data_IF_975371445423
#
_entry.id   IF_975371445423
#
_cell.length_a   1.000
_cell.length_b   1.000
_cell.length_c   1.000
_cell.angle_alpha   90.00
_cell.angle_beta   90.00
_cell.angle_gamma   90.00
#
_symmetry.space_group_name_H-M   'P 1'
#
loop_
_entity.id
_entity.type
_entity.pdbx_description
1 polymer ?
#
# COMPACT_ATOMS: atom_id res chain seq x y z
N UNK A 1 -22.15 -44.69 5.98
CA UNK A 1 -22.04 -43.08 5.83
C UNK A 1 -20.48 -43.11 5.54
N UNK A 2 -20.57 -43.04 4.25
CA UNK A 2 -19.49 -42.53 3.61
C UNK A 2 -19.07 -41.18 3.29
N UNK A 3 -17.82 -40.48 4.51
CA UNK A 3 -17.47 -39.07 4.07
C UNK A 3 -16.83 -39.12 2.50
N UNK A 4 -17.66 -38.56 1.81
CA UNK A 4 -17.23 -37.50 0.43
C UNK A 4 -16.21 -36.50 0.92
N UNK A 5 -14.72 -36.84 0.94
CA UNK A 5 -14.02 -35.89 0.77
C UNK A 5 -14.41 -34.88 -0.65
N UNK A 6 -14.37 -33.78 -0.68
CA UNK A 6 -14.25 -32.74 -1.70
C UNK A 6 -13.15 -32.97 -2.53
N UNK A 7 -13.16 -33.44 -3.70
CA UNK A 7 -11.84 -33.41 -4.06
C UNK A 7 -11.98 -32.10 -5.22
N UNK A 8 -10.92 -31.04 -4.51
CA UNK A 8 -11.10 -29.82 -4.56
C UNK A 8 -10.28 -29.66 -6.46
N UNK A 9 -9.09 -30.71 -6.23
CA UNK A 9 -8.55 -30.68 -7.40
C UNK A 9 -8.91 -31.12 -8.80
N UNK A 10 -10.37 -31.40 -8.87
CA UNK A 10 -10.57 -31.89 -10.40
C UNK A 10 -11.30 -30.87 -10.84
N UNK A 11 -11.76 -29.51 -10.42
CA UNK A 11 -12.15 -28.41 -10.80
C UNK A 11 -10.98 -27.46 -11.98
N UNK A 12 -9.76 -27.63 -10.87
CA UNK A 12 -9.21 -27.07 -11.83
C UNK A 12 -7.94 -27.70 -13.20
N UNK A 13 -8.34 -28.80 -13.31
CA UNK A 13 -8.14 -29.81 -14.90
C UNK A 13 -8.39 -28.95 -15.37
N UNK A 14 -7.67 -29.11 -16.97
CA UNK A 14 -7.79 -28.38 -18.20
C UNK A 14 -8.74 -29.50 -19.10
N UNK A 15 -9.49 -29.40 -19.61
CA UNK A 15 -10.26 -30.29 -20.39
C UNK A 15 -9.54 -31.14 -21.54
N UNK A 16 -9.40 -31.87 -22.52
CA UNK A 16 -9.17 -32.44 -23.51
C UNK A 16 -8.81 -31.57 -24.68
N UNK A 17 -7.39 -31.31 -24.86
CA UNK A 17 -7.24 -30.27 -26.32
C UNK A 17 -7.00 -28.84 -25.95
N UNK A 18 -7.10 -28.81 -24.32
CA UNK A 18 -6.52 -27.21 -24.01
C UNK A 18 -5.27 -27.45 -23.23
N UNK A 19 -4.19 -26.22 -23.20
CA UNK A 19 -3.12 -26.02 -23.07
C UNK A 19 -2.86 -24.78 -22.33
N UNK A 20 -2.67 -24.50 -21.31
CA UNK A 20 -2.27 -23.44 -20.94
C UNK A 20 -0.60 -23.16 -20.83
N UNK A 21 -0.87 -21.67 -21.18
CA UNK A 21 0.78 -20.84 -21.66
C UNK A 21 0.46 -19.70 -20.88
N UNK A 22 1.64 -19.32 -20.74
CA UNK A 22 1.90 -17.95 -19.87
C UNK A 22 2.21 -16.43 -20.77
N UNK A 23 2.05 -15.40 -21.14
CA UNK A 23 2.70 -14.28 -21.97
C UNK A 23 4.13 -13.79 -21.13
N UNK A 24 4.81 -13.30 -21.68
CA UNK A 24 6.15 -12.69 -20.82
C UNK A 24 5.82 -11.08 -20.27
N UNK A 25 4.36 -11.15 -20.07
CA UNK A 25 4.27 -10.46 -18.78
C UNK A 25 3.70 -10.66 -17.56
N UNK A 26 3.62 -12.49 -17.97
CA UNK A 26 3.45 -13.44 -16.60
C UNK A 26 1.11 -13.70 -16.90
N UNK A 27 0.75 -12.94 -18.27
CA UNK A 27 -0.66 -12.84 -17.72
C UNK A 27 -0.85 -14.80 -18.51
N UNK A 28 -1.63 -15.48 -17.71
CA UNK A 28 -2.26 -16.89 -18.36
C UNK A 28 -3.07 -16.88 -19.82
N UNK A 29 -3.19 -17.54 -20.23
CA UNK A 29 -3.88 -18.05 -21.68
C UNK A 29 -4.38 -19.02 -22.01
N UNK A 30 -5.14 -19.58 -22.64
CA UNK A 30 -5.73 -21.18 -22.62
C UNK A 30 -5.80 -21.00 -24.56
N UNK A 31 -4.90 -22.16 -24.69
CA UNK A 31 -4.93 -22.49 -26.42
C UNK A 31 -5.63 -23.94 -26.56
N UNK A 32 -6.76 -24.06 -27.26
CA UNK A 32 -7.19 -25.03 -27.89
C UNK A 32 -6.73 -25.61 -29.28
N UNK A 33 -6.66 -26.67 -28.71
CA UNK A 33 -5.43 -27.50 -30.12
C UNK A 33 -7.18 -27.83 -31.16
N UNK A 34 -8.05 -28.09 -30.59
CA UNK A 34 -9.13 -28.77 -31.82
C UNK A 34 -9.46 -27.41 -32.99
N UNK A 35 -9.74 -26.04 -31.94
CA UNK A 35 -10.32 -25.03 -32.81
C UNK A 35 -9.05 -24.00 -33.04
N UNK A 36 -7.93 -24.42 -32.57
CA UNK A 36 -7.01 -23.80 -32.90
C UNK A 36 -6.99 -21.91 -32.04
N UNK A 37 -8.06 -21.83 -31.18
CA UNK A 37 -8.38 -20.62 -30.62
C UNK A 37 -8.19 -20.32 -29.45
N UNK A 38 -7.61 -19.22 -28.97
CA UNK A 38 -7.07 -18.91 -27.82
C UNK A 38 -8.33 -18.07 -26.52
N UNK A 39 -7.71 -17.88 -25.34
CA UNK A 39 -9.19 -17.16 -24.54
C UNK A 39 -7.74 -17.16 -23.46
N UNK A 40 -8.91 -15.82 -22.38
CA UNK A 40 -7.77 -15.94 -21.23
C UNK A 40 -7.88 -16.25 -20.09
N UNK A 41 -9.38 -16.87 -20.52
CA UNK A 41 -10.11 -17.53 -18.81
C UNK A 41 -9.68 -19.24 -18.99
N UNK A 42 -9.56 -19.71 -17.61
CA UNK A 42 -9.79 -21.09 -17.60
C UNK A 42 -11.36 -21.64 -18.61
N UNK A 43 -10.98 -22.67 -19.21
CA UNK A 43 -12.45 -23.68 -20.03
C UNK A 43 -13.13 -23.97 -19.45
N UNK A 44 -12.93 -24.53 -18.09
CA UNK A 44 -13.83 -24.89 -16.78
C UNK A 44 -14.48 -24.08 -16.14
N UNK A 45 -13.82 -23.09 -15.04
CA UNK A 45 -13.85 -22.06 -14.63
C UNK A 45 -14.32 -21.21 -14.69
N UNK A 46 -13.68 -20.35 -15.61
CA UNK A 46 -13.91 -19.34 -16.36
C UNK A 46 -13.41 -17.90 -15.98
N UNK A 47 -12.12 -18.63 -14.96
CA UNK A 47 -11.17 -17.65 -13.75
C UNK A 47 -9.88 -17.30 -14.95
N UNK A 48 -9.15 -16.32 -14.59
CA UNK A 48 -7.85 -15.82 -15.00
C UNK A 48 -6.80 -16.23 -13.97
N UNK A 49 -6.22 -16.64 -14.73
CA UNK A 49 -4.89 -16.77 -13.57
C UNK A 49 -3.44 -15.45 -14.24
N UNK A 50 -2.24 -15.44 -12.92
CA UNK A 50 -1.61 -15.04 -13.31
C UNK A 50 -0.02 -15.85 -12.76
N UNK A 51 1.09 -15.86 -13.59
CA UNK A 51 2.50 -16.04 -13.07
C UNK A 51 2.92 -14.88 -12.47
N UNK A 52 3.10 -14.79 -11.61
CA UNK A 52 4.73 -13.85 -10.64
C UNK A 52 5.71 -14.25 -9.88
N UNK A 53 6.61 -13.71 -9.89
CA UNK A 53 7.77 -13.49 -8.98
C UNK A 53 8.85 -14.17 -10.28
N UNK A 54 10.33 -14.39 -9.95
CA UNK A 54 11.29 -14.85 -10.66
C UNK A 54 10.97 -16.20 -10.96
N UNK A 55 12.10 -16.83 -11.85
CA UNK A 55 11.99 -17.81 -12.26
C UNK A 55 12.47 -19.14 -11.01
N UNK A 56 11.90 -20.24 -11.14
CA UNK A 56 12.80 -21.28 -10.13
C UNK A 56 14.21 -21.20 -9.92
N UNK A 57 15.00 -21.58 -9.12
CA UNK A 57 16.39 -21.44 -9.15
C UNK A 57 16.77 -22.45 -10.25
N UNK A 58 18.01 -22.48 -10.73
CA UNK A 58 18.32 -23.23 -12.06
C UNK A 58 18.09 -22.85 -13.22
N UNK A 59 16.72 -22.19 -13.27
CA UNK A 59 16.00 -22.16 -14.86
C UNK A 59 16.73 -20.36 -15.31
N UNK A 60 16.71 -20.27 -16.45
CA UNK A 60 17.18 -19.42 -17.57
C UNK A 60 15.82 -18.89 -18.56
N UNK A 61 15.12 -17.94 -18.61
CA UNK A 61 14.41 -17.35 -19.83
C UNK A 61 15.41 -17.00 -21.08
N UNK A 62 15.30 -17.86 -22.55
CA UNK A 62 15.36 -17.18 -23.40
C UNK A 62 14.97 -17.13 -24.52
N UNK A 63 15.52 -16.40 -25.52
CA UNK A 63 14.26 -15.79 -26.68
C UNK A 63 15.34 -16.83 -27.99
N UNK A 64 14.95 -17.68 -28.51
CA UNK A 64 15.04 -18.51 -29.96
C UNK A 64 15.35 -17.79 -31.00
N UNK A 65 15.74 -18.15 -31.96
CA UNK A 65 16.31 -17.52 -33.52
C UNK A 65 15.52 -16.87 -34.18
N UNK A 66 13.84 -18.08 -33.92
CA UNK A 66 12.26 -17.41 -34.41
C UNK A 66 11.76 -16.82 -33.45
N UNK A 67 12.26 -16.09 -32.80
CA UNK A 67 11.46 -15.32 -31.79
C UNK A 67 10.49 -15.62 -30.36
N UNK A 68 10.71 -17.22 -30.09
CA UNK A 68 9.78 -17.36 -29.13
C UNK A 68 10.56 -17.30 -28.14
N UNK A 69 9.59 -17.63 -26.98
CA UNK A 69 10.55 -17.58 -25.32
C UNK A 69 10.98 -18.84 -25.07
N UNK A 70 11.73 -19.61 -24.60
CA UNK A 70 12.32 -20.76 -24.52
C UNK A 70 12.46 -20.36 -22.95
N UNK A 71 12.71 -21.51 -22.07
CA UNK A 71 13.15 -22.18 -20.47
C UNK A 71 13.96 -23.09 -20.81
N UNK A 72 15.05 -22.50 -20.08
CA UNK A 72 16.30 -23.84 -19.57
C UNK A 72 16.18 -24.11 -18.36
N UNK A 73 16.58 -25.28 -18.06
CA UNK A 73 16.37 -26.07 -16.69
C UNK A 73 18.02 -26.31 -17.20
N UNK A 74 19.21 -25.96 -16.32
CA UNK A 74 20.44 -25.82 -15.88
C UNK A 74 20.59 -27.23 -15.17
N UNK A 75 19.57 -27.57 -14.51
CA UNK A 75 20.09 -28.35 -13.37
C UNK A 75 19.64 -29.87 -14.27
N UNK A 76 18.38 -30.04 -14.86
CA UNK A 76 18.05 -31.22 -15.52
C UNK A 76 18.22 -30.99 -17.03
N UNK A 77 18.86 -30.45 -17.44
CA UNK A 77 19.72 -29.96 -18.70
C UNK A 77 18.67 -29.96 -20.12
N UNK A 78 17.22 -29.55 -19.54
CA UNK A 78 16.10 -29.93 -20.37
C UNK A 78 15.60 -28.40 -21.13
N UNK A 79 14.91 -28.35 -21.78
CA UNK A 79 14.69 -26.77 -22.40
C UNK A 79 12.92 -26.97 -22.68
N UNK A 80 12.14 -26.10 -22.76
CA UNK A 80 10.20 -26.35 -22.95
C UNK A 80 10.14 -24.74 -23.11
N UNK A 81 9.11 -24.48 -23.75
CA UNK A 81 8.56 -23.47 -24.32
C UNK A 81 7.01 -23.21 -23.07
N UNK A 82 7.57 -24.19 -22.39
CA UNK A 82 6.30 -24.26 -21.03
C UNK A 82 6.92 -23.01 -19.62
N UNK A 83 6.33 -22.43 -18.93
CA UNK A 83 6.75 -21.13 -18.51
C UNK A 83 6.82 -22.19 -16.97
N UNK A 84 7.78 -22.93 -16.49
CA UNK A 84 7.93 -23.45 -15.24
C UNK A 84 7.34 -22.77 -13.88
N UNK A 85 6.85 -21.44 -14.07
CA UNK A 85 6.11 -20.90 -12.56
C UNK A 85 4.49 -21.35 -12.67
N UNK A 86 3.89 -21.57 -14.16
CA UNK A 86 2.74 -22.05 -14.26
C UNK A 86 2.02 -23.01 -13.53
N UNK A 87 3.18 -23.58 -12.97
CA UNK A 87 2.74 -24.54 -11.94
C UNK A 87 2.82 -23.97 -10.41
N UNK A 88 2.57 -23.27 -10.09
CA UNK A 88 2.72 -21.93 -8.82
C UNK A 88 1.76 -20.47 -9.48
N UNK A 89 1.15 -20.71 -10.50
CA UNK A 89 -0.12 -19.84 -11.12
C UNK A 89 -0.98 -19.28 -10.27
N UNK A 90 -1.44 -18.13 -9.93
CA UNK A 90 -2.61 -17.54 -8.78
C UNK A 90 -3.65 -17.10 -9.43
N UNK A 91 -4.58 -17.25 -9.27
CA UNK A 91 -5.71 -16.79 -9.57
C UNK A 91 -5.76 -14.97 -9.77
N UNK A 92 -6.38 -14.89 -11.12
CA UNK A 92 -6.41 -13.24 -11.08
C UNK A 92 -7.47 -13.18 -10.82
N UNK A 93 -7.83 -12.30 -8.95
CA UNK A 93 -9.17 -12.33 -8.91
C UNK A 93 -9.23 -10.75 -9.58
N UNK A 94 -9.60 -10.46 -10.83
CA UNK A 94 -10.40 -9.40 -11.01
C UNK A 94 -11.40 -9.09 -10.34
N UNK A 95 -11.51 -7.88 -9.65
CA UNK A 95 -13.00 -7.49 -9.33
C UNK A 95 -13.93 -6.63 -9.98
N UNK A 96 -14.64 -8.15 -10.19
CA UNK A 96 -15.70 -8.30 -11.95
C UNK A 96 -16.98 -7.20 -11.46
N UNK A 97 -17.53 -6.94 -10.14
CA UNK A 97 -18.41 -6.30 -9.53
C UNK A 97 -18.02 -4.51 -8.80
N UNK A 98 -18.55 -3.64 -9.83
CA UNK A 98 -17.99 -1.93 -9.31
C UNK A 98 -18.27 -2.45 -8.15
N UNK A 99 -17.66 -2.06 -6.46
CA UNK A 99 -18.07 -1.98 -5.49
C UNK A 99 -19.28 -0.83 -5.21
N UNK A 100 -20.06 -1.56 -4.55
CA UNK A 100 -21.65 -0.36 -4.43
C UNK A 100 -21.52 0.56 -3.10
N UNK A 101 -20.84 1.82 -3.81
CA UNK A 101 -20.69 2.69 -3.20
C UNK A 101 -21.66 2.92 -2.11
N UNK A 102 -21.51 2.90 -0.94
CA UNK A 102 -22.05 2.58 0.67
C UNK A 102 -22.09 4.38 1.13
N UNK A 103 -20.80 4.43 1.22
CA UNK A 103 -20.22 5.53 1.58
C UNK A 103 -19.84 6.62 0.82
N UNK A 104 -20.06 8.29 1.07
CA UNK A 104 -19.64 8.87 0.29
C UNK A 104 -18.68 10.00 1.10
N UNK A 105 -18.60 11.39 1.02
CA UNK A 105 -17.46 12.27 1.36
C UNK A 105 -18.36 13.28 2.46
N UNK A 106 -19.95 12.44 2.98
CA UNK A 106 -20.44 13.17 4.18
C UNK A 106 -20.25 12.09 5.29
N UNK A 107 -19.93 10.61 5.01
CA UNK A 107 -19.73 9.62 5.98
C UNK A 107 -18.63 9.71 6.59
N UNK A 108 -19.19 9.41 8.08
CA UNK A 108 -18.28 9.47 8.92
C UNK A 108 -16.93 8.51 9.59
N UNK A 109 -15.96 7.98 9.94
CA UNK A 109 -15.11 7.31 10.02
C UNK A 109 -16.28 5.99 11.35
N UNK A 110 -16.65 6.22 12.51
CA UNK A 110 -17.30 5.69 13.03
C UNK A 110 -19.02 5.70 12.15
N UNK A 111 -19.36 5.79 11.24
CA UNK A 111 -20.35 5.40 10.39
C UNK A 111 -19.73 4.33 9.55
N UNK A 112 -18.31 4.58 9.32
CA UNK A 112 -18.07 3.36 7.98
C UNK A 112 -17.98 1.62 8.87
N UNK A 113 -17.41 2.10 10.52
CA UNK A 113 -17.15 0.76 11.54
C UNK A 113 -18.43 0.82 12.04
N UNK A 114 -19.86 1.10 11.33
CA UNK A 114 -21.25 0.50 12.22
C UNK A 114 -21.33 -0.99 12.04
N UNK A 115 -21.33 -1.60 13.17
CA UNK A 115 -21.91 -3.06 13.07
C UNK A 115 -20.22 -3.75 13.16
N UNK A 116 -19.06 -3.15 12.98
CA UNK A 116 -18.08 -4.31 12.82
C UNK A 116 -17.47 -4.49 14.51
N UNK A 117 -16.89 -5.41 14.43
CA UNK A 117 -15.97 -6.02 15.55
C UNK A 117 -14.59 -6.29 14.76
N UNK A 118 -13.86 -5.36 15.60
CA UNK A 118 -12.05 -5.10 15.57
C UNK A 118 -11.42 -6.02 16.61
N UNK A 119 -12.32 -6.50 17.50
CA UNK A 119 -11.29 -7.22 18.24
C UNK A 119 -10.72 -8.38 18.32
N UNK A 120 -9.12 -8.58 18.54
CA UNK A 120 -8.02 -9.48 18.26
C UNK A 120 -7.40 -9.03 17.00
N UNK A 121 -7.41 -8.01 16.20
CA UNK A 121 -7.25 -7.40 15.44
C UNK A 121 -5.79 -6.10 16.11
N UNK A 122 -4.61 -6.19 15.36
CA UNK A 122 -3.51 -5.27 15.90
C UNK A 122 -3.44 -4.46 14.98
N UNK A 123 -3.75 -3.10 15.23
CA UNK A 123 -3.36 -2.05 13.73
C UNK A 123 -2.65 -0.82 14.21
N UNK A 124 -1.56 -0.33 13.42
CA UNK A 124 -0.49 0.57 13.61
C UNK A 124 -0.97 2.09 12.87
N UNK A 125 -0.90 3.20 13.55
CA UNK A 125 -1.07 4.42 12.77
C UNK A 125 0.15 5.27 13.07
N UNK A 126 0.62 5.98 11.85
CA UNK A 126 1.74 6.56 12.11
C UNK A 126 1.07 8.16 11.96
N UNK A 127 1.32 9.35 12.97
CA UNK A 127 1.17 10.45 12.84
C UNK A 127 -0.08 10.30 13.43
N UNK A 128 -0.42 9.77 14.54
CA UNK A 128 -1.80 9.47 15.32
C UNK A 128 -2.08 9.91 16.91
N UNK A 129 -1.23 11.30 16.86
CA UNK A 129 -1.41 11.74 18.01
C UNK A 129 -2.33 13.17 17.91
N UNK A 130 -2.48 13.29 16.36
CA UNK A 130 -3.34 14.99 15.92
C UNK A 130 -4.04 14.29 14.61
N UNK A 131 -4.89 15.07 14.43
CA UNK A 131 -5.72 15.08 12.98
C UNK A 131 -6.37 14.27 12.85
N UNK A 132 -6.48 13.85 11.27
CA UNK A 132 -6.94 12.43 10.95
C UNK A 132 -6.31 11.20 11.48
N UNK A 133 -4.71 11.03 11.67
CA UNK A 133 -4.12 9.73 12.40
C UNK A 133 -4.61 9.49 13.68
N UNK A 134 -4.85 10.87 14.33
CA UNK A 134 -6.07 10.63 15.63
C UNK A 134 -7.31 10.01 15.77
N UNK A 135 -7.88 10.09 14.55
CA UNK A 135 -9.02 10.36 14.33
C UNK A 135 -9.65 8.83 14.06
N UNK A 136 -8.47 8.84 13.32
CA UNK A 136 -8.15 7.11 12.56
C UNK A 136 -8.17 6.21 13.94
N UNK A 137 -6.76 6.23 14.81
CA UNK A 137 -6.99 5.61 15.64
C UNK A 137 -7.64 5.81 16.56
N UNK A 138 -8.21 6.30 17.25
CA UNK A 138 -9.84 6.88 17.90
C UNK A 138 -10.88 5.95 17.75
N UNK A 139 -10.84 5.51 16.48
CA UNK A 139 -12.34 5.10 15.66
C UNK A 139 -12.25 3.46 15.54
N UNK A 140 -10.98 3.18 15.07
CA UNK A 140 -10.62 1.30 15.47
C UNK A 140 -10.57 1.08 16.81
N UNK A 141 -9.63 2.31 17.93
CA UNK A 141 -9.55 1.39 19.14
C UNK A 141 -11.53 1.35 19.85
N UNK A 142 -11.95 2.08 19.69
CA UNK A 142 -13.61 2.04 19.99
C UNK A 142 -14.54 0.78 19.37
N UNK A 143 -13.72 0.27 18.51
CA UNK A 143 -14.80 -0.95 17.82
C UNK A 143 -13.74 -2.17 17.82
N UNK A 144 -12.78 -1.94 19.12
CA UNK A 144 -12.33 -3.21 19.89
C UNK A 144 -10.68 -3.18 19.42
N UNK A 145 -10.24 -2.58 18.04
CA UNK A 145 -8.86 -2.96 17.93
C UNK A 145 -8.14 -2.66 18.80
N UNK A 146 -6.94 -3.48 18.64
CA UNK A 146 -5.46 -2.85 19.84
C UNK A 146 -4.88 -2.27 18.70
N UNK A 147 -4.65 -0.90 19.22
CA UNK A 147 -4.53 0.48 18.66
C UNK A 147 -2.87 0.71 18.44
N UNK A 148 -1.58 0.90 17.87
CA UNK A 148 -0.39 1.08 18.27
C UNK A 148 -0.36 2.94 18.03
N UNK A 149 -0.19 3.90 18.61
CA UNK A 149 -0.30 5.02 17.88
C UNK A 149 0.93 5.33 17.98
N UNK A 150 1.61 5.56 16.50
CA UNK A 150 3.00 5.76 16.34
C UNK A 150 3.33 7.55 16.06
N UNK A 151 4.24 8.10 16.81
CA UNK A 151 4.23 9.68 16.96
C UNK A 151 5.45 9.47 17.46
N UNK A 152 6.12 10.85 16.48
CA UNK A 152 7.59 11.63 17.26
C UNK A 152 7.62 12.57 18.85
N UNK A 153 6.02 12.81 19.14
CA UNK A 153 6.03 13.58 20.11
C UNK A 153 5.55 12.70 21.33
N UNK A 154 6.29 12.04 22.13
CA UNK A 154 5.34 11.08 23.39
C UNK A 154 4.51 11.86 23.80
N UNK A 155 4.59 13.46 24.35
CA UNK A 155 3.85 13.93 25.19
C UNK A 155 2.52 13.99 24.69
N UNK A 156 2.02 14.34 23.48
CA UNK A 156 0.94 14.76 22.78
C UNK A 156 0.66 13.28 22.33
N UNK A 157 1.48 12.15 22.39
CA UNK A 157 0.87 10.99 22.09
C UNK A 157 0.25 10.33 23.26
N UNK A 158 1.23 10.51 24.50
CA UNK A 158 0.38 10.25 25.94
C UNK A 158 -1.19 10.84 25.44
N UNK A 159 -1.18 11.89 25.79
CA UNK A 159 -2.55 12.98 25.57
C UNK A 159 -3.52 11.98 24.55
N UNK A 160 -3.24 11.53 23.93
CA UNK A 160 -3.89 11.06 22.73
C UNK A 160 -4.43 9.85 23.31
N UNK A 161 -3.42 9.00 23.83
CA UNK A 161 -3.71 7.58 24.20
C UNK A 161 -4.61 7.99 25.26
N UNK A 162 -4.86 8.77 25.97
CA UNK A 162 -5.22 9.23 27.16
C UNK A 162 -6.90 9.34 27.14
N UNK A 163 -6.97 10.36 26.09
CA UNK A 163 -8.36 11.08 25.69
C UNK A 163 -9.12 9.49 25.08
N UNK A 164 -8.03 8.99 24.43
CA UNK A 164 -8.56 7.68 23.59
C UNK A 164 -10.06 6.74 24.63
N UNK A 165 -8.78 6.26 26.01
CA UNK A 165 -8.97 5.39 26.79
C UNK A 165 -10.19 6.25 27.77
N UNK A 166 -10.55 7.64 27.99
CA UNK A 166 -11.68 8.08 28.63
C UNK A 166 -12.71 8.26 28.29
N UNK A 167 -12.66 7.45 26.20
CA UNK A 167 -14.47 7.65 25.94
C UNK A 167 -14.80 6.52 26.42
N UNK A 168 -13.92 5.10 26.39
CA UNK A 168 -14.81 4.12 26.43
C UNK A 168 -13.73 2.73 27.17
N UNK A 169 -13.95 2.42 27.97
CA UNK A 169 -14.16 1.47 29.32
C UNK A 169 -13.11 0.23 28.01
N UNK A 170 -11.71 0.27 28.73
CA UNK A 170 -11.63 -1.34 28.20
C UNK A 170 -10.71 -1.57 26.66
N UNK A 171 -10.59 -0.11 26.28
CA UNK A 171 -9.76 0.15 24.82
C UNK A 171 -8.06 -0.25 25.05
N UNK A 172 -7.90 -0.81 24.24
CA UNK A 172 -6.61 -1.28 24.04
C UNK A 172 -5.91 -0.36 22.94
N UNK A 173 -4.90 0.33 23.31
CA UNK A 173 -4.03 1.33 22.76
C UNK A 173 -3.10 2.28 23.59
N UNK A 174 -1.37 1.99 22.74
CA UNK A 174 -0.65 1.81 23.74
C UNK A 174 0.31 3.07 22.53
N UNK A 175 1.43 3.61 22.58
CA UNK A 175 2.05 4.78 22.29
C UNK A 175 3.27 4.11 21.32
N UNK A 176 3.72 4.41 20.41
CA UNK A 176 5.05 3.97 20.05
C UNK A 176 5.79 5.00 19.24
N UNK A 177 6.75 5.48 19.75
CA UNK A 177 8.27 6.59 19.67
C UNK A 177 8.65 6.01 17.90
N UNK A 178 7.85 7.17 17.11
CA UNK A 178 8.73 6.60 15.42
C UNK A 178 8.50 8.65 14.84
N UNK A 179 9.87 8.57 15.02
CA UNK A 179 10.77 9.94 13.97
C UNK A 179 10.77 9.78 13.21
N UNK A 180 9.91 10.18 11.83
CA UNK A 180 10.08 9.71 10.13
C UNK A 180 11.39 10.45 9.63
N UNK A 181 11.58 11.25 10.51
CA UNK A 181 12.89 12.37 10.11
C UNK A 181 13.90 11.78 10.43
N UNK A 182 14.38 10.48 10.77
CA UNK A 182 15.10 9.49 11.09
C UNK A 182 15.10 8.26 11.27
N UNK A 183 15.86 7.55 10.10
CA UNK A 183 16.00 5.92 9.80
C UNK A 183 16.13 5.45 10.97
N UNK A 184 17.25 5.51 11.39
CA UNK A 184 17.57 4.94 13.35
C UNK A 184 16.20 4.74 13.81
N UNK A 185 15.66 6.24 14.21
CA UNK A 185 14.37 5.83 14.82
C UNK A 185 13.55 5.20 13.97
N UNK A 186 13.09 5.04 13.18
CA UNK A 186 11.99 3.78 12.06
C UNK A 186 12.43 2.46 12.12
N UNK A 187 14.11 2.22 12.05
CA UNK A 187 14.31 1.07 12.75
C UNK A 187 14.15 0.98 13.89
N UNK A 188 14.37 1.03 15.06
CA UNK A 188 14.30 1.04 16.72
C UNK A 188 13.12 0.89 17.17
N UNK A 189 11.83 1.53 15.78
CA UNK A 189 10.54 1.40 16.23
C UNK A 189 9.90 0.01 15.87
N UNK A 190 10.26 -0.15 14.62
CA UNK A 190 9.83 -1.39 14.43
C UNK A 190 10.81 -2.76 15.06
N UNK A 191 11.80 -2.25 15.46
CA UNK A 191 12.36 -3.64 16.50
C UNK A 191 11.21 -3.73 17.81
N UNK A 192 11.07 -2.71 18.40
CA UNK A 192 10.19 -2.85 19.51
C UNK A 192 9.12 -2.89 19.29
N UNK A 193 8.32 -3.13 17.68
CA UNK A 193 6.59 -3.30 17.20
C UNK A 193 7.25 -5.37 17.43
N UNK A 194 7.91 -5.69 16.87
CA UNK A 194 8.54 -7.01 16.67
C UNK A 194 8.84 -7.55 17.82
N UNK A 195 9.41 -6.84 18.45
CA UNK A 195 9.43 -7.85 20.05
C UNK A 195 8.56 -7.82 20.84
N UNK A 196 7.35 -7.43 20.58
CA UNK A 196 6.16 -7.22 21.20
C UNK A 196 4.84 -7.97 20.34
N UNK A 197 4.81 -7.87 19.11
CA UNK A 197 3.84 -7.95 18.36
C UNK A 197 4.18 -9.27 17.20
N UNK A 198 4.21 -10.19 17.09
CA UNK A 198 3.84 -11.47 15.74
C UNK A 198 3.44 -11.19 14.62
N UNK A 199 2.18 -10.68 15.02
CA UNK A 199 1.18 -10.17 13.83
C UNK A 199 1.19 -8.23 13.86
N UNK A 200 0.53 -7.92 12.18
CA UNK A 200 0.16 -6.55 12.33
C UNK A 200 -1.14 -6.72 11.25
N UNK A 201 -2.05 -6.71 11.58
CA UNK A 201 -3.09 -6.65 10.80
C UNK A 201 -3.77 -5.53 9.86
N UNK A 202 -3.43 -4.41 10.55
CA UNK A 202 -3.52 -2.99 9.66
C UNK A 202 -2.21 -2.33 9.78
N UNK A 203 -2.01 -1.81 8.73
CA UNK A 203 -1.07 -0.43 9.00
C UNK A 203 -1.42 0.46 8.08
N UNK A 204 -1.52 1.62 8.98
CA UNK A 204 -2.19 3.08 7.81
C UNK A 204 -0.72 4.14 8.27
N UNK A 205 -0.11 4.10 6.77
CA UNK A 205 1.15 4.83 6.72
C UNK A 205 0.59 6.44 6.78
N UNK A 206 0.01 7.39 7.92
CA UNK A 206 -1.22 8.60 7.72
C UNK A 206 0.00 9.78 7.90
N UNK A 207 1.07 9.45 8.47
CA UNK A 207 2.00 10.60 8.99
C UNK A 207 2.54 11.49 7.79
N UNK A 208 2.65 13.00 7.81
CA UNK A 208 2.99 13.55 6.66
C UNK A 208 3.09 15.30 6.84
N UNK A 209 4.01 15.87 6.31
CA UNK A 209 4.46 17.33 6.46
C UNK A 209 3.68 17.82 5.29
N UNK A 210 3.69 19.22 4.99
CA UNK A 210 3.13 19.71 4.16
C UNK A 210 3.30 21.23 3.82
N UNK A 211 3.83 21.52 2.83
CA UNK A 211 4.90 22.99 2.19
C UNK A 211 5.62 23.68 3.47
N UNK A 212 6.39 22.69 4.03
CA UNK A 212 7.93 23.34 5.06
C UNK A 212 8.87 24.15 4.21
N UNK A 213 9.13 25.04 5.20
CA UNK A 213 10.58 25.16 4.27
C UNK A 213 11.65 23.86 3.89
N UNK A 214 12.41 24.19 3.36
CA UNK A 214 13.61 23.30 2.97
C UNK A 214 14.47 23.40 4.21
N UNK A 215 14.58 22.23 4.50
CA UNK A 215 15.45 21.16 5.93
C UNK A 215 15.75 19.75 5.16
N UNK A 216 16.95 19.79 5.49
CA UNK A 216 17.35 18.32 5.23
C UNK A 216 17.67 17.56 6.66
N UNK A 217 17.03 16.68 6.91
CA UNK A 217 17.09 15.32 7.94
C UNK A 217 18.61 14.78 8.14
N UNK A 218 18.59 14.13 9.51
CA UNK A 218 19.99 14.14 10.03
C UNK A 218 20.42 12.54 9.22
N UNK A 219 19.45 12.31 8.18
CA UNK A 219 20.32 10.93 7.03
C UNK A 219 20.06 12.18 6.01
N UNK A 220 20.31 12.62 5.73
CA UNK A 220 20.78 14.00 4.70
C UNK A 220 20.14 13.79 3.25
N UNK A 221 18.22 13.62 3.53
CA UNK A 221 16.99 13.92 2.25
C UNK A 221 16.61 15.05 3.12
N UNK A 222 15.72 15.28 1.77
CA UNK A 222 14.87 16.59 1.82
C UNK A 222 13.51 16.27 2.94
N UNK A 223 13.14 16.81 3.82
CA UNK A 223 12.50 16.42 4.77
C UNK A 223 11.25 15.65 4.32
N UNK A 224 10.73 16.77 3.58
CA UNK A 224 8.93 15.95 3.15
C UNK A 224 9.41 14.76 2.28
N UNK A 225 10.35 14.58 1.52
CA UNK A 225 10.50 13.29 1.09
C UNK A 225 10.64 11.86 1.87
N UNK A 226 11.57 12.48 2.95
CA UNK A 226 11.94 11.22 3.98
C UNK A 226 10.75 11.32 4.75
N UNK A 227 9.86 12.41 5.13
CA UNK A 227 8.76 11.51 6.30
C UNK A 227 8.20 11.46 5.75
N UNK A 228 7.62 12.13 4.53
CA UNK A 228 6.45 11.46 3.84
C UNK A 228 6.29 10.02 3.20
N UNK A 229 7.39 10.00 2.24
CA UNK A 229 7.41 8.71 1.66
C UNK A 229 9.03 7.55 2.28
N UNK A 230 9.97 7.71 2.06
CA UNK A 230 10.64 7.07 2.46
C UNK A 230 10.91 6.42 3.83
N UNK A 231 10.47 7.02 4.63
CA UNK A 231 10.65 6.25 6.07
C UNK A 231 9.80 5.39 5.94
N UNK A 232 8.30 5.69 5.12
CA UNK A 232 7.45 5.06 5.33
C UNK A 232 7.19 3.55 4.75
N UNK A 233 8.53 3.59 3.56
CA UNK A 233 8.84 2.69 2.63
C UNK A 233 9.69 1.97 3.65
N UNK A 234 10.49 2.53 4.15
CA UNK A 234 11.60 1.14 5.24
C UNK A 234 10.85 1.28 6.33
N UNK A 235 9.69 1.96 7.25
CA UNK A 235 8.97 0.70 7.72
C UNK A 235 7.97 -0.40 7.63
N UNK A 236 7.75 -0.05 6.03
CA UNK A 236 6.30 -0.96 5.92
C UNK A 236 7.48 -2.61 5.92
N UNK A 237 8.86 -2.33 4.96
CA UNK A 237 9.61 -3.30 4.54
C UNK A 237 10.41 -4.04 6.08
N UNK A 238 10.84 -2.98 7.25
CA UNK A 238 10.67 -3.69 8.40
C UNK A 238 10.20 -4.87 8.88
N UNK A 239 8.63 -4.38 8.43
CA UNK A 239 7.47 -4.69 9.51
C UNK A 239 6.92 -5.86 8.37
N UNK A 240 7.64 -6.22 7.43
CA UNK A 240 7.22 -7.51 6.37
C UNK A 240 6.63 -8.78 7.09
N UNK A 241 7.53 -9.30 8.16
CA UNK A 241 7.10 -10.37 8.44
C UNK A 241 5.70 -10.04 9.95
N UNK A 242 5.42 -9.69 10.01
CA UNK A 242 4.19 -9.56 10.98
C UNK A 242 3.21 -9.39 10.17
N UNK A 243 3.20 -8.47 9.49
CA UNK A 243 2.22 -8.05 8.22
C UNK A 243 1.72 -9.53 7.24
N UNK A 244 2.98 -10.02 6.64
CA UNK A 244 2.67 -11.48 6.16
C UNK A 244 2.41 -12.29 6.38
N UNK A 245 2.65 -12.34 8.28
CA UNK A 245 2.41 -13.61 8.86
C UNK A 245 0.93 -13.65 9.28
N UNK A 246 -0.25 -12.54 8.46
CA UNK A 246 -1.45 -12.22 9.04
C UNK A 246 -2.17 -12.70 7.69
N UNK A 247 -3.63 -13.28 8.02
CA UNK A 247 -4.25 -13.14 7.24
C UNK A 247 -5.38 -12.32 6.87
N UNK A 248 -5.35 -11.44 5.52
CA UNK A 248 -6.06 -10.45 5.32
C UNK A 248 -5.37 -9.43 5.77
N UNK A 249 -4.59 -9.10 5.91
CA UNK A 249 -3.08 -7.82 6.28
C UNK A 249 -3.85 -6.99 5.43
N UNK A 250 -3.71 -5.86 5.69
CA UNK A 250 -3.82 -4.50 5.46
C UNK A 250 -3.32 -3.41 5.37
N UNK A 251 -2.78 -2.82 4.48
CA UNK A 251 -1.57 -1.46 4.75
C UNK A 251 -2.48 -0.61 3.38
N UNK A 252 -2.36 0.84 4.29
CA UNK A 252 -3.10 2.24 3.64
C UNK A 252 -2.48 2.68 3.37
N UNK A 253 -1.74 3.51 2.83
CA UNK A 253 -0.92 4.57 2.43
C UNK A 253 -1.92 6.00 1.93
N UNK A 254 -2.25 7.39 3.17
CA UNK A 254 -2.64 8.19 2.66
C UNK A 254 -1.81 9.18 2.09
N UNK A 255 -2.49 9.31 1.00
CA UNK A 255 -1.68 10.02 -0.40
C UNK A 255 -2.59 11.15 -0.39
N UNK A 256 -2.85 11.56 -1.47
CA UNK A 256 -3.44 13.46 -1.26
C UNK A 256 -3.80 13.39 -3.55
N UNK A 257 -4.97 14.18 -3.69
CA UNK A 257 -4.87 14.32 -4.94
C UNK A 257 -4.31 15.49 -5.53
N UNK A 258 -3.34 15.94 -4.62
CA UNK A 258 -2.29 16.79 -5.20
C UNK A 258 -1.21 15.67 -6.09
N UNK A 259 -0.98 15.01 -5.99
CA UNK A 259 0.09 13.79 -6.56
C UNK A 259 -0.37 13.46 -8.22
N UNK A 260 -1.69 14.22 -8.55
CA UNK A 260 -1.68 14.65 -9.73
C UNK A 260 -0.93 15.95 -10.34
N UNK A 261 -0.29 16.01 -9.35
CA UNK A 261 0.24 17.94 -10.00
C UNK A 261 1.88 17.58 -9.71
N UNK A 262 2.11 16.26 -9.78
CA UNK A 262 3.21 15.93 -9.39
C UNK A 262 4.31 16.27 -10.67
N UNK A 263 6.14 16.56 -10.46
CA UNK A 263 6.58 17.02 -11.53
C UNK A 263 7.23 15.44 -12.10
N UNK A 264 7.44 13.92 -11.59
CA UNK A 264 7.40 13.05 -11.48
C UNK A 264 6.49 12.91 -12.84
N UNK A 265 6.80 12.35 -14.44
CA UNK A 265 6.05 11.31 -15.15
C UNK A 265 6.44 11.05 -16.25
N UNK A 266 8.17 10.69 -15.88
CA UNK A 266 8.89 9.82 -17.06
C UNK A 266 9.77 9.14 -15.55
N UNK A 267 10.23 7.74 -16.46
CA UNK A 267 11.04 7.14 -15.78
C UNK A 267 12.26 7.90 -15.41
N UNK A 268 13.16 8.80 -15.83
CA UNK A 268 13.97 9.30 -15.96
C UNK A 268 13.99 10.74 -14.86
N UNK A 269 12.46 10.97 -14.01
CA UNK A 269 12.31 11.85 -13.13
C UNK A 269 12.28 11.10 -11.74
N UNK A 270 12.44 9.86 -11.86
CA UNK A 270 13.05 9.06 -10.67
C UNK A 270 14.27 8.93 -10.71
N UNK A 271 14.73 10.22 -10.07
CA UNK A 271 16.46 9.81 -9.58
C UNK A 271 16.56 10.75 -7.89
N UNK A 272 17.62 10.16 -7.64
CA UNK A 272 17.92 10.74 -6.15
C UNK A 272 17.64 12.24 -5.93
N UNK A 273 18.52 13.43 -6.90
CA UNK A 273 18.29 14.68 -6.83
C UNK A 273 16.58 15.08 -7.58
N UNK A 274 15.66 14.48 -7.79
CA UNK A 274 14.40 14.63 -8.10
C UNK A 274 13.30 14.44 -6.96
N UNK A 275 14.41 13.45 -5.97
CA UNK A 275 13.51 12.84 -5.13
C UNK A 275 13.65 13.56 -4.12
N UNK A 276 15.08 14.44 -3.86
CA UNK A 276 15.42 14.74 -3.43
C UNK A 276 15.96 16.00 -3.37
N UNK A 277 15.60 16.85 -3.34
CA UNK A 277 15.58 17.97 -4.25
C UNK A 277 17.12 18.86 -3.57
N UNK A 278 17.68 19.16 -4.25
CA UNK A 278 18.65 20.03 -3.98
C UNK A 278 17.86 21.85 -3.24
N UNK A 279 18.85 22.42 -2.54
CA UNK A 279 17.98 23.89 -2.15
C UNK A 279 17.35 24.81 -3.55
N UNK A 280 18.38 24.99 -3.77
CA UNK A 280 18.00 26.14 -5.19
C UNK A 280 17.18 25.07 -6.12
N UNK A 281 16.80 23.85 -6.21
CA UNK A 281 15.67 23.44 -6.48
C UNK A 281 14.36 22.86 -6.05
N UNK A 282 14.25 23.55 -4.99
CA UNK A 282 13.48 22.97 -4.07
C UNK A 282 12.19 24.01 -3.95
N UNK A 283 11.19 23.39 -4.33
CA UNK A 283 9.69 24.24 -4.02
C UNK A 283 9.06 23.16 -3.29
N UNK A 284 8.31 23.63 -2.27
CA UNK A 284 7.45 22.73 -1.15
C UNK A 284 6.45 22.00 -1.27
N UNK A 285 5.59 22.64 -2.46
CA UNK A 285 3.95 22.43 -2.80
C UNK A 285 4.95 20.95 -3.92
N UNK A 286 5.82 21.58 -4.47
CA UNK A 286 6.27 20.10 -5.26
C UNK A 286 6.93 19.22 -4.88
N UNK A 287 7.79 18.98 -3.76
CA UNK A 287 8.08 17.79 -2.74
C UNK A 287 6.93 17.07 -2.01
N UNK A 288 5.85 17.78 -1.67
CA UNK A 288 4.72 17.25 -1.45
C UNK A 288 4.14 16.36 -2.40
N UNK A 289 4.48 17.42 -3.18
CA UNK A 289 2.84 16.58 -4.35
C UNK A 289 3.89 15.49 -5.01
N UNK A 290 4.89 15.57 -5.46
CA UNK A 290 5.85 13.77 -5.38
C UNK A 290 6.00 13.26 -4.61
N UNK A 291 6.14 12.99 -3.36
CA UNK A 291 6.04 12.75 -2.40
C UNK A 291 4.67 12.02 -2.02
N UNK A 292 3.37 12.52 -2.69
CA UNK A 292 2.68 11.69 -2.50
C UNK A 292 1.83 10.82 -3.94
N UNK A 293 2.71 11.36 -4.99
CA UNK A 293 2.90 10.18 -6.21
C UNK A 293 3.33 8.98 -5.96
N UNK A 294 4.69 9.53 -4.74
CA UNK A 294 5.46 8.27 -4.53
C UNK A 294 4.74 6.93 -3.76
N UNK A 295 3.78 7.75 -2.96
CA UNK A 295 3.03 6.97 -2.15
C UNK A 295 1.97 5.92 -3.04
N UNK A 296 1.91 6.51 -3.76
CA UNK A 296 0.17 5.70 -4.82
C UNK A 296 1.17 4.83 -5.85
N UNK A 297 2.50 5.07 -6.20
CA UNK A 297 3.38 4.28 -7.16
C UNK A 297 4.32 2.98 -6.15
N UNK A 298 4.45 3.43 -4.99
CA UNK A 298 4.63 2.05 -4.17
C UNK A 298 3.60 1.41 -3.64
N UNK A 299 2.84 2.15 -3.37
CA UNK A 299 1.38 0.98 -3.13
C UNK A 299 1.32 0.34 -4.20
N UNK A 300 1.57 0.29 -5.46
CA UNK A 300 1.04 -0.28 -6.66
C UNK A 300 2.20 -1.61 -6.80
N UNK A 301 3.18 -1.02 -6.11
CA UNK A 301 4.77 -1.69 -6.48
C UNK A 301 4.37 -2.88 -5.90
N UNK A 302 3.89 -2.77 -4.09
CA UNK A 302 4.01 -3.28 -2.84
C UNK A 302 2.59 -4.52 -3.32
N UNK A 303 1.74 -4.41 -3.82
CA UNK A 303 0.57 -4.74 -4.33
C UNK A 303 1.05 -5.96 -4.96
N UNK A 304 1.75 -5.76 -5.99
CA UNK A 304 2.45 -7.30 -7.23
C UNK A 304 3.20 -8.02 -6.29
N UNK A 305 4.23 -7.27 -5.08
CA UNK A 305 5.43 -8.28 -4.53
C UNK A 305 4.39 -8.67 -3.43
N UNK A 306 3.56 -8.27 -2.73
CA UNK A 306 3.12 -9.04 -1.59
C UNK A 306 1.13 -9.52 -2.22
N UNK A 307 1.27 -10.32 -3.22
CA UNK A 307 0.10 -10.45 -3.34
C UNK A 307 -0.81 -10.91 -2.24
N UNK A 308 -0.77 -11.93 -1.04
CA UNK A 308 -1.57 -11.83 -0.17
C UNK A 308 -1.87 -10.56 0.91
N UNK A 309 -1.36 -9.20 0.47
CA UNK A 309 -1.70 -8.26 1.61
C UNK A 309 -2.35 -7.58 0.62
N UNK A 310 -3.62 -7.08 1.14
CA UNK A 310 -4.62 -5.96 0.54
C UNK A 310 -3.57 -4.61 0.81
N UNK A 311 -3.38 -3.91 -0.18
CA UNK A 311 -2.31 -2.72 -0.17
C UNK A 311 -3.19 -1.29 -0.59
N UNK A 312 -3.66 -0.48 -0.51
CA UNK A 312 -4.68 0.83 -1.01
C UNK A 312 -3.78 2.39 -0.83
N UNK A 313 -4.12 2.75 -1.44
CA UNK A 313 -3.72 4.44 -1.09
C UNK A 313 -5.15 4.98 -1.38
N UNK A 314 -5.14 6.30 -0.03
CA UNK A 314 -6.36 7.12 -0.56
C UNK A 314 -6.14 8.38 -0.25
N UNK A 315 -6.75 9.23 -0.39
CA UNK A 315 -7.01 10.86 -0.57
C UNK A 315 -8.05 10.68 0.77
N UNK A 316 -7.64 11.67 1.63
CA UNK A 316 -8.94 12.06 3.19
C UNK A 316 -10.10 13.23 2.61
N UNK A 317 -9.75 13.34 1.53
CA UNK A 317 -10.53 14.53 0.93
C UNK A 317 -10.03 15.80 1.16
N UNK A 318 -11.02 16.78 0.26
CA UNK A 318 -10.85 18.06 0.10
C UNK A 318 -10.67 19.22 1.31
N UNK A 319 -9.60 20.14 1.74
CA UNK A 319 -10.29 20.68 2.62
C UNK A 319 -10.11 20.24 3.90
N UNK A 320 -9.26 19.60 4.37
CA UNK A 320 -9.85 19.18 6.21
C UNK A 320 -9.09 19.81 6.70
N UNK A 321 -10.27 20.20 8.11
CA UNK A 321 -9.99 20.93 8.50
C UNK A 321 -8.53 20.20 9.83
N UNK A 322 -7.05 21.06 9.36
CA UNK A 322 -6.10 19.66 10.23
C UNK A 322 -5.13 20.99 10.32
N UNK A 323 -3.70 20.49 11.41
CA UNK A 323 -3.00 21.48 11.83
C UNK A 323 -1.66 21.14 10.83
N UNK A 324 -2.50 20.70 9.45
CA UNK A 324 -1.39 20.43 8.24
C UNK A 324 -0.06 22.18 7.92
N UNK A 325 -1.30 22.86 7.59
CA UNK A 325 -0.78 24.30 7.07
C UNK A 325 0.08 25.23 8.14
N UNK A 326 0.59 24.33 9.45
CA UNK A 326 1.14 25.50 10.50
C UNK A 326 2.20 26.08 10.00
N UNK A 327 3.12 25.65 8.75
CA UNK A 327 3.90 26.50 8.74
C UNK A 327 3.86 27.64 8.06
N UNK A 328 3.08 28.11 6.95
CA UNK A 328 2.65 29.05 6.12
C UNK A 328 1.39 29.92 6.81
N UNK A 329 1.01 31.25 6.87
CA UNK A 329 0.44 32.24 7.53
C UNK A 329 -0.54 32.21 6.56
N UNK A 330 -0.08 32.43 5.30
CA UNK A 330 -1.01 32.72 3.60
C UNK A 330 -1.78 30.94 3.79
N UNK A 331 -1.49 30.39 4.10
CA UNK A 331 -2.59 29.25 3.87
C UNK A 331 -3.23 29.11 4.90
N UNK A 332 -3.15 29.29 6.39
CA UNK A 332 -3.75 29.72 7.57
C UNK A 332 -4.60 30.38 7.41
N UNK A 333 -5.16 31.32 6.59
CA UNK A 333 -5.76 32.57 6.54
C UNK A 333 -6.86 31.85 5.49
N UNK A 334 -6.11 31.27 4.30
CA UNK A 334 -7.19 30.72 3.11
C UNK A 334 -7.80 29.75 3.73
N UNK A 335 -7.22 28.65 4.75
CA UNK A 335 -7.83 27.55 5.22
C UNK A 335 -8.98 28.36 6.30
N UNK A 336 -8.91 29.19 6.86
CA UNK A 336 -9.69 29.71 7.70
C UNK A 336 -10.89 30.24 7.23
N UNK A 337 -10.72 31.36 5.54
CA UNK A 337 -11.76 31.53 4.85
C UNK A 337 -12.40 30.49 4.26
N UNK A 338 -12.29 29.00 3.97
CA UNK A 338 -13.06 27.87 3.92
C UNK A 338 -13.50 26.89 4.98
N UNK A 339 -12.85 27.17 5.78
CA UNK A 339 -13.31 26.26 6.90
C UNK A 339 -14.97 25.64 7.26
N UNK A 340 -15.50 26.74 6.78
CA UNK A 340 -17.07 26.18 6.84
C UNK A 340 -17.57 25.09 5.51
N UNK A 341 -16.68 24.84 4.64
CA UNK A 341 -16.49 24.16 3.65
C UNK A 341 -16.25 22.64 3.55
N UNK A 342 -14.79 22.91 4.96
CA UNK A 342 -13.76 22.01 5.18
C UNK A 342 -14.71 20.59 5.66
N UNK A 343 -14.18 19.25 5.52
CA UNK A 343 -14.45 18.42 6.17
C UNK A 343 -14.11 18.58 7.56
N UNK A 344 -14.91 17.69 7.99
CA UNK A 344 -14.17 17.35 9.81
C UNK A 344 -13.41 16.36 9.49
N UNK A 345 -12.72 16.36 10.64
CA UNK A 345 -11.45 14.82 11.10
C UNK A 345 -12.49 13.66 11.14
N UNK A 346 -13.03 13.58 11.36
CA UNK A 346 -14.17 12.18 11.15
C UNK A 346 -14.42 11.68 9.61
N UNK A 347 -14.92 13.06 9.12
CA UNK A 347 -15.09 12.28 7.63
C UNK A 347 -13.91 12.49 7.25
N UNK A 348 -12.84 13.03 7.40
CA UNK A 348 -11.52 13.08 6.66
C UNK A 348 -11.08 11.56 7.11
N UNK A 349 -11.38 10.60 7.69
CA UNK A 349 -10.69 9.55 8.45
C UNK A 349 -11.88 7.88 8.06
N UNK A 350 -12.88 8.97 6.92
CA UNK A 350 -13.53 7.87 6.49
C UNK A 350 -12.96 7.11 5.87
N UNK A 351 -12.53 7.48 4.54
CA UNK A 351 -11.66 6.85 3.77
C UNK A 351 -10.67 5.97 4.26
N UNK A 352 -10.04 6.30 4.52
CA UNK A 352 -8.66 5.46 5.42
C UNK A 352 -9.12 4.21 6.37
N UNK A 353 -10.52 4.23 7.24
CA UNK A 353 -10.92 3.41 7.60
C UNK A 353 -11.54 2.54 7.09
N UNK A 354 -12.13 3.10 5.99
CA UNK A 354 -13.13 2.47 4.65
C UNK A 354 -11.59 1.66 4.28
N UNK A 355 -10.75 1.61 3.96
CA UNK A 355 -9.44 1.21 3.37
C UNK A 355 -8.97 0.13 4.27
N UNK A 356 -9.29 0.16 5.13
CA UNK A 356 -8.74 -0.85 6.30
C UNK A 356 -9.30 -1.49 7.18
N UNK A 357 -11.14 -1.55 6.47
CA UNK A 357 -11.64 -2.93 7.32
C UNK A 357 -12.77 -2.83 6.28
N UNK A 358 -13.03 -2.30 5.38
CA UNK A 358 -14.26 -2.92 4.51
C UNK A 358 -13.77 -3.99 3.83
N UNK A 359 -15.13 -5.06 4.26
CA UNK A 359 -14.83 -6.70 3.53
C UNK A 359 -15.43 -6.72 2.55
N UNK A 360 -16.12 -5.56 1.74
CA UNK A 360 -16.18 -4.99 0.12
C UNK A 360 -14.96 -5.07 -0.75
N UNK A 361 -13.50 -4.99 0.45
CA UNK A 361 -12.27 -4.72 -0.34
C UNK A 361 -11.36 -6.21 0.05
N UNK A 362 -12.02 -7.27 0.51
CA UNK A 362 -11.66 -8.36 0.61
C UNK A 362 -10.94 -9.10 -1.02
N UNK A 363 -9.96 -9.36 -1.23
CA UNK A 363 -8.76 -10.11 -1.87
C UNK A 363 -8.91 -8.48 -2.85
N UNK A 364 -9.07 -7.90 -2.58
CA UNK A 364 -8.65 -6.43 -3.40
C UNK A 364 -7.25 -5.90 -2.97
N UNK A 365 -6.74 -5.25 -4.12
CA UNK A 365 -5.15 -4.80 -3.43
C UNK A 365 -4.94 -3.76 -4.74
N UNK A 366 -4.25 -2.41 -4.45
CA UNK A 366 -3.58 -2.06 -5.43
C UNK A 366 -4.36 -0.56 -5.86
N UNK A 367 -5.57 -0.63 -4.99
CA UNK A 367 -6.79 0.40 -5.42
C UNK A 367 -6.44 1.63 -4.70
N UNK A 368 -6.78 2.83 -5.35
CA UNK A 368 -7.13 4.40 -5.23
C UNK A 368 -7.94 4.46 -4.62
N UNK A 369 -8.13 5.20 -3.34
CA UNK A 369 -9.91 5.68 -3.09
C UNK A 369 -10.12 6.98 -2.50
N UNK A 370 -10.87 7.91 -2.88
CA UNK A 370 -11.45 8.92 -2.33
C UNK A 370 -12.98 8.82 -2.22
N UNK A 371 -13.16 9.65 -0.85
CA UNK A 371 -14.84 9.76 -0.33
C UNK A 371 -15.65 8.71 -0.24
N UNK A 372 -14.41 7.16 0.39
CA UNK A 372 -14.81 5.85 0.52
C UNK A 372 -15.48 5.14 -1.19
N UNK A 373 -14.94 5.87 -2.26
CA UNK A 373 -14.96 5.42 -3.26
C UNK A 373 -14.08 5.60 -3.95
N UNK A 374 -13.91 3.77 -5.13
CA UNK A 374 -12.85 3.52 -6.01
C UNK A 374 -13.02 4.75 -6.95
N UNK A 375 -11.61 5.49 -7.13
CA UNK A 375 -11.05 6.36 -8.57
C UNK A 375 -10.15 6.07 -8.93
N UNK A 376 -9.53 6.30 -10.29
CA UNK A 376 -8.29 6.36 -10.95
C UNK A 376 -7.39 7.42 -10.56
N UNK A 377 -6.30 7.17 -10.39
CA UNK A 377 -5.57 8.12 -10.09
C UNK A 377 -4.81 8.66 -11.44
N UNK A 378 -3.69 9.89 -11.16
CA UNK A 378 -2.84 10.26 -12.21
C UNK A 378 -2.56 9.03 -13.08
N UNK A 379 -2.73 9.13 -14.56
CA UNK A 379 -1.75 8.17 -15.43
C UNK A 379 -0.76 7.52 -14.56
N UNK A 380 0.34 8.61 -14.27
CA UNK A 380 2.02 8.44 -14.02
C UNK A 380 1.53 7.89 -12.70
N UNK A 381 0.43 7.56 -11.79
CA UNK A 381 0.21 6.74 -10.69
C UNK A 381 0.26 5.26 -10.98
N UNK A 382 -0.40 5.13 -11.91
CA UNK A 382 -0.63 3.57 -12.70
C UNK A 382 0.16 2.90 -13.49
N UNK A 383 1.53 3.59 -13.71
CA UNK A 383 2.49 3.26 -14.50
C UNK A 383 3.24 2.19 -13.34
N UNK A 384 3.66 1.11 -14.44
CA UNK A 384 4.19 -0.13 -13.84
C UNK A 384 5.96 0.03 -13.71
N UNK A 385 6.18 0.88 -14.62
CA UNK A 385 7.71 0.92 -15.05
C UNK A 385 8.50 2.08 -13.92
N UNK A 386 7.38 3.60 -13.94
CA UNK A 386 7.35 3.91 -12.55
C UNK A 386 7.78 4.07 -11.52
N UNK A 387 6.31 2.80 -11.30
CA UNK A 387 6.65 2.15 -9.67
C UNK A 387 7.75 0.99 -9.30
N UNK A 388 8.06 0.21 -10.54
CA UNK A 388 9.44 -0.81 -9.84
C UNK A 388 10.54 0.47 -10.18
N UNK A 389 10.65 1.44 -11.03
CA UNK A 389 11.99 2.38 -11.18
C UNK A 389 12.35 2.63 -9.88
N UNK A 390 11.11 3.45 -8.66
CA UNK A 390 10.96 3.86 -7.83
C UNK A 390 11.41 3.05 -6.53
N UNK A 391 10.96 2.00 -6.60
CA UNK A 391 11.34 0.47 -5.63
C UNK A 391 12.82 0.39 -5.93
N UNK A 392 13.34 0.44 -7.06
CA UNK A 392 14.95 0.23 -7.07
C UNK A 392 15.41 1.18 -6.55
N UNK A 393 15.38 2.17 -6.64
CA UNK A 393 16.14 3.81 -6.62
C UNK A 393 16.04 3.58 -5.24
N UNK A 394 15.17 3.07 -4.26
CA UNK A 394 15.58 3.47 -2.93
C UNK A 394 15.77 2.36 -2.24
N UNK A 395 15.76 0.70 -2.88
CA UNK A 395 16.53 -0.41 -2.43
C UNK A 395 18.01 0.42 -2.80
N UNK A 396 18.24 0.61 -3.72
CA UNK A 396 19.81 1.11 -4.00
C UNK A 396 20.58 2.13 -3.27
N UNK A 397 19.53 3.48 -2.58
CA UNK A 397 19.51 4.13 -1.51
C UNK A 397 20.05 3.75 -0.31
N UNK A 398 19.51 2.85 -0.03
CA UNK A 398 19.69 1.82 1.05
C UNK A 398 21.13 1.27 1.02
N UNK A 399 21.35 0.80 0.29
CA UNK A 399 23.05 0.50 -0.14
C UNK A 399 24.76 1.40 0.76
N UNK A 400 24.14 2.42 -0.38
CA UNK A 400 24.88 3.78 -0.20
C UNK A 400 24.80 3.95 1.53
N UNK A 401 24.11 3.83 2.04
CA UNK A 401 23.96 4.43 3.59
C UNK A 401 24.27 3.18 4.31
N UNK A 402 24.76 1.72 4.25
CA UNK A 402 25.12 1.06 4.95
C UNK A 402 24.16 0.48 5.94
N UNK A 403 22.57 0.72 5.55
CA UNK A 403 21.83 -0.01 6.12
C UNK A 403 21.78 -1.56 5.67
N UNK A 404 22.21 -2.39 6.37
CA UNK A 404 22.61 -3.77 6.55
C UNK A 404 21.71 -4.41 7.20
N UNK A 405 20.94 -5.15 6.42
CA UNK A 405 20.28 -6.14 7.04
C UNK A 405 20.66 -7.03 8.32
#
# INVERSE_FOLDING_TARGET
MVNVLNDSDSEDELPPGWEERATVDGNVYYVNHYTKGTQWTHPRTGRKKIVEGELPSGWERCISDDGKVLFVDHMNRTTTYTDPRLAFATEYREISQPVRQRFDGSSTALSVLHGRDLRGKVALVTGANTGIGFETARSLALHGCYVILACRNLKTGEEAVIKIRQEKENVNCELLELDLTSLQSVRNAAEKFKQKYRTLHILILNAGVFAIPYELTKDGYETTFQVNHLSHFYFTLLLEHPIRSCHNARIVFVSSESHRFSSIQHIEDIHPLTLSPPRYHYWPMGAYNDSKLCNILFAQELSKRWPAVSVFSCHPGNMVSSSLPRYSWIFRILYALVRPFTKSLQQAASTTIFCATAPELEGATGLYFNNCYRCDPSNFAVDSALASRLWVCQISSRCRTRIIF
#
